data_IF_626618834656
#
_entry.id   IF_626618834656
#
_cell.length_a   1.000
_cell.length_b   1.000
_cell.length_c   1.000
_cell.angle_alpha   90.00
_cell.angle_beta   90.00
_cell.angle_gamma   90.00
#
_symmetry.space_group_name_H-M   'P 1'
#
loop_
_entity.id
_entity.type
_entity.pdbx_description
1 polymer ?
#
# COMPACT_ATOMS: atom_id res chain seq x y z
N UNK A 1 3.78 -42.82 -0.72
CA UNK A 1 3.33 -41.62 -1.70
C UNK A 1 3.23 -42.42 -3.25
N UNK A 2 1.95 -42.63 -3.78
CA UNK A 2 2.41 -42.55 -4.85
C UNK A 2 2.32 -41.52 -5.98
N UNK A 3 2.57 -42.01 -7.72
CA UNK A 3 2.64 -40.96 -8.45
C UNK A 3 1.56 -40.36 -8.43
N UNK A 4 0.14 -41.38 -8.26
CA UNK A 4 -1.48 -40.79 -8.56
C UNK A 4 -1.62 -39.71 -7.58
N UNK A 5 -1.61 -40.23 -6.39
CA UNK A 5 -1.84 -39.23 -4.78
C UNK A 5 -0.97 -37.95 -5.32
N UNK A 6 0.15 -37.66 -5.48
CA UNK A 6 0.81 -36.54 -5.72
C UNK A 6 0.00 -36.04 -6.90
N UNK A 7 -0.07 -36.31 -8.59
CA UNK A 7 -1.12 -36.08 -9.49
C UNK A 7 -2.18 -35.05 -8.74
N UNK A 8 -2.54 -36.11 -8.16
CA UNK A 8 -4.49 -35.88 -7.76
C UNK A 8 -3.56 -34.68 -6.41
N UNK A 9 -3.25 -34.36 -5.68
CA UNK A 9 -2.73 -32.94 -5.23
C UNK A 9 -2.32 -31.60 -5.75
N UNK A 10 -2.02 -32.20 -6.98
CA UNK A 10 -1.51 -30.97 -7.60
C UNK A 10 -2.70 -30.47 -8.45
N UNK A 11 -3.80 -31.58 -9.13
CA UNK A 11 -4.65 -30.68 -9.81
C UNK A 11 -5.93 -30.21 -8.71
N UNK A 12 -6.08 -30.88 -7.65
CA UNK A 12 -6.79 -30.49 -6.11
C UNK A 12 -5.65 -29.06 -5.82
N UNK A 13 -4.54 -28.73 -5.63
CA UNK A 13 -4.16 -27.49 -5.41
C UNK A 13 -3.82 -26.35 -6.78
N UNK A 14 -4.35 -26.84 -7.75
CA UNK A 14 -4.91 -25.85 -9.17
C UNK A 14 -5.92 -25.61 -9.17
N UNK A 15 -7.34 -26.04 -8.69
CA UNK A 15 -8.41 -25.50 -8.27
C UNK A 15 -8.89 -24.43 -7.09
N UNK A 16 -7.69 -24.91 -5.62
CA UNK A 16 -7.59 -24.46 -4.95
C UNK A 16 -6.16 -24.55 -4.41
N UNK A 17 -5.72 -23.08 -4.20
CA UNK A 17 -4.20 -23.11 -3.72
C UNK A 17 -4.58 -22.91 -2.49
N UNK A 18 -4.37 -23.41 -1.47
CA UNK A 18 -4.11 -23.28 -0.06
C UNK A 18 -3.28 -22.21 0.19
N UNK A 19 -2.46 -21.63 -0.37
CA UNK A 19 -2.23 -20.41 -0.06
C UNK A 19 -3.11 -19.19 0.30
N UNK A 20 -4.24 -19.60 0.08
CA UNK A 20 -5.54 -18.90 0.76
C UNK A 20 -5.14 -17.39 -0.07
N UNK A 21 -4.53 -17.20 -1.08
CA UNK A 21 -4.25 -16.19 -1.77
C UNK A 21 -5.07 -15.92 -2.88
N UNK A 22 -5.96 -16.37 -2.87
CA UNK A 22 -7.63 -16.28 -3.83
C UNK A 22 -8.18 -15.05 -4.12
N UNK A 23 -7.04 -14.13 -4.89
CA UNK A 23 -7.73 -12.93 -5.39
C UNK A 23 -8.56 -12.11 -4.26
N UNK A 24 -8.08 -12.16 -2.87
CA UNK A 24 -8.77 -10.99 -2.07
C UNK A 24 -8.18 -9.86 -2.14
N UNK A 25 -7.58 -9.34 -2.59
CA UNK A 25 -7.22 -7.95 -3.55
C UNK A 25 -8.21 -7.27 -4.48
N UNK A 26 -8.68 -7.78 -5.05
CA UNK A 26 -9.70 -7.77 -5.57
C UNK A 26 -10.99 -7.24 -4.92
N UNK A 27 -11.81 -7.56 -4.38
CA UNK A 27 -12.75 -7.35 -3.04
C UNK A 27 -11.82 -6.47 -2.08
N UNK A 28 -10.94 -6.29 -1.15
CA UNK A 28 -10.15 -4.97 -0.89
C UNK A 28 -10.47 -3.60 -1.37
N UNK A 29 -9.79 -3.82 -2.85
CA UNK A 29 -9.87 -2.78 -4.09
C UNK A 29 -10.88 -2.27 -4.26
N UNK A 30 -12.06 -3.10 -4.25
CA UNK A 30 -13.72 -2.68 -4.44
C UNK A 30 -14.11 -1.93 -3.59
N UNK A 31 -13.61 -2.25 -2.06
CA UNK A 31 -14.07 -1.62 -0.50
C UNK A 31 -13.31 -0.35 -0.17
N UNK A 32 -11.18 -0.40 -0.81
CA UNK A 32 -10.78 1.05 -0.83
C UNK A 32 -11.21 2.17 -1.70
N UNK A 33 -11.42 1.48 -3.10
CA UNK A 33 -12.21 2.27 -4.27
C UNK A 33 -13.48 3.11 -3.75
N UNK A 34 -14.40 2.23 -2.77
CA UNK A 34 -15.82 3.13 -2.78
C UNK A 34 -15.52 3.95 -1.11
N UNK A 35 -14.49 3.46 -0.22
CA UNK A 35 -14.31 4.42 0.80
C UNK A 35 -13.66 5.60 0.30
N UNK A 36 -12.31 5.34 -1.00
CA UNK A 36 -11.93 6.74 -1.00
C UNK A 36 -12.64 7.47 -2.31
N UNK A 37 -13.58 7.34 -3.04
CA UNK A 37 -14.40 7.89 -3.39
C UNK A 37 -15.56 8.64 -2.97
N UNK A 38 -15.90 8.14 -1.50
CA UNK A 38 -17.21 8.57 -0.73
C UNK A 38 -16.16 9.73 -0.22
N UNK A 39 -15.08 9.98 0.34
CA UNK A 39 -14.12 10.66 0.43
C UNK A 39 -13.55 11.90 -0.12
N UNK A 40 -13.56 11.58 -1.36
CA UNK A 40 -12.98 12.42 -2.94
C UNK A 40 -13.47 13.87 -2.97
N UNK A 41 -12.70 14.91 -3.09
CA UNK A 41 -12.99 16.63 -3.57
C UNK A 41 -14.05 16.29 -4.81
N UNK A 42 -15.30 17.57 -5.01
CA UNK A 42 -15.97 17.48 -5.76
C UNK A 42 -15.11 17.92 -7.54
N UNK A 43 -13.90 18.05 -7.34
CA UNK A 43 -13.62 17.97 -9.00
C UNK A 43 -11.80 17.13 -8.70
N UNK A 44 -12.14 16.54 -7.89
CA UNK A 44 -10.73 15.16 -8.01
C UNK A 44 -11.17 13.70 -8.94
N UNK A 45 -9.84 13.36 -9.32
CA UNK A 45 -10.22 12.05 -10.33
C UNK A 45 -10.90 10.94 -9.71
N UNK A 46 -12.23 9.94 -10.19
CA UNK A 46 -12.35 8.86 -9.76
C UNK A 46 -11.63 7.74 -9.88
N UNK A 47 -10.95 7.45 -8.10
CA UNK A 47 -10.63 5.61 -7.81
C UNK A 47 -10.96 4.83 -8.26
N UNK A 48 -10.61 4.10 -9.45
CA UNK A 48 -10.71 2.79 -9.63
C UNK A 48 -10.24 1.81 -8.71
N UNK A 49 -11.00 0.31 -8.68
CA UNK A 49 -10.45 -0.46 -8.21
C UNK A 49 -9.09 -0.67 -8.36
N UNK A 50 -8.50 -0.91 -9.47
CA UNK A 50 -7.58 -1.21 -9.88
C UNK A 50 -6.36 -0.02 -9.51
N UNK A 51 -6.74 1.21 -9.14
CA UNK A 51 -5.98 1.48 -8.66
C UNK A 51 -5.13 1.18 -7.30
N UNK A 52 -6.18 0.34 -6.85
CA UNK A 52 -5.74 -0.43 -5.25
C UNK A 52 -5.25 -1.92 -5.64
N UNK A 53 -4.51 -2.21 -6.84
CA UNK A 53 -4.28 -3.53 -6.88
C UNK A 53 -2.60 -3.53 -7.00
N UNK A 54 -1.80 -4.87 -6.44
CA UNK A 54 -0.77 -4.85 -6.08
C UNK A 54 -0.04 -5.07 -7.82
N UNK A 55 0.91 -4.74 -7.72
CA UNK A 55 1.07 -5.14 -9.87
C UNK A 55 2.20 -6.16 -9.44
N UNK A 56 1.50 -7.00 -9.32
CA UNK A 56 2.71 -8.50 -9.14
C UNK A 56 3.36 -8.94 -10.31
N UNK A 57 3.40 -8.43 -11.27
CA UNK A 57 4.60 -8.24 -12.78
C UNK A 57 5.33 -7.17 -12.92
N UNK A 58 6.00 -6.27 -11.83
CA UNK A 58 7.13 -5.78 -11.14
C UNK A 58 7.47 -4.73 -12.22
N UNK A 59 6.28 -4.00 -12.76
CA UNK A 59 7.01 -2.26 -13.65
C UNK A 59 6.93 -1.70 -12.45
N UNK A 60 8.31 -2.21 -12.01
CA UNK A 60 9.21 -0.95 -11.51
C UNK A 60 9.33 0.17 -12.03
N UNK A 61 8.89 1.40 -12.55
CA UNK A 61 9.39 2.34 -12.85
C UNK A 61 10.93 2.48 -12.31
N UNK A 62 11.92 2.49 -13.28
CA UNK A 62 13.22 2.52 -13.22
C UNK A 62 12.92 4.37 -11.93
N UNK A 63 13.32 4.37 -11.11
CA UNK A 63 13.17 5.36 -10.26
C UNK A 63 15.15 6.07 -11.00
N UNK A 64 14.56 6.83 -11.37
CA UNK A 64 15.93 7.60 -12.06
C UNK A 64 16.93 8.45 -11.09
N UNK A 65 17.89 8.27 -10.76
CA UNK A 65 19.01 8.89 -10.04
C UNK A 65 18.38 10.64 -9.24
N UNK A 66 17.82 11.42 -10.16
CA UNK A 66 17.23 12.61 -10.32
C UNK A 66 15.90 12.51 -9.18
N UNK A 67 15.44 11.58 -9.20
CA UNK A 67 13.86 11.31 -8.29
C UNK A 67 14.33 10.93 -7.25
N UNK A 68 15.56 10.31 -6.84
CA UNK A 68 16.01 9.57 -5.54
C UNK A 68 16.54 11.22 -4.74
N UNK A 69 17.83 11.75 -5.60
CA UNK A 69 17.79 12.69 -5.22
C UNK A 69 16.90 14.01 -4.68
N UNK A 70 15.69 14.03 -5.96
CA UNK A 70 14.80 15.17 -5.47
C UNK A 70 14.44 14.91 -4.05
N UNK A 71 13.80 13.55 -3.79
CA UNK A 71 13.27 12.86 -2.46
C UNK A 71 14.12 13.05 -1.63
N UNK A 72 15.06 12.83 -1.36
CA UNK A 72 16.16 13.46 -0.44
C UNK A 72 16.28 15.12 -0.02
N UNK A 73 16.10 15.74 -0.87
CA UNK A 73 15.94 16.90 -0.79
C UNK A 73 14.93 17.63 -0.23
N UNK A 74 13.89 17.15 -0.41
CA UNK A 74 12.64 17.36 0.08
C UNK A 74 12.28 17.14 1.58
N UNK A 75 13.29 16.04 1.81
CA UNK A 75 13.43 15.07 3.59
C UNK A 75 14.13 16.27 4.33
N UNK A 76 15.42 17.16 3.30
CA UNK A 76 16.30 17.90 4.40
C UNK A 76 16.01 19.48 4.35
N UNK A 77 14.96 19.39 3.16
CA UNK A 77 13.93 21.20 3.43
C UNK A 77 12.92 20.39 4.62
N UNK A 78 11.77 19.40 5.06
CA UNK A 78 11.43 19.64 5.79
C UNK A 78 11.42 19.31 7.02
N UNK A 79 13.36 18.63 7.38
CA UNK A 79 13.92 18.34 8.42
C UNK A 79 14.42 19.97 8.92
N UNK A 80 14.96 21.06 8.25
CA UNK A 80 15.24 21.83 8.44
C UNK A 80 14.29 23.01 8.75
N UNK A 81 13.36 22.92 8.20
CA UNK A 81 11.96 23.73 8.57
C UNK A 81 11.27 23.60 9.88
N UNK A 82 11.60 22.50 9.97
CA UNK A 82 11.39 21.86 11.49
C UNK A 82 12.27 22.58 12.08
N UNK A 83 13.77 22.61 12.39
CA UNK A 83 14.59 23.09 13.06
C UNK A 83 14.71 25.05 13.44
N UNK A 84 13.85 25.78 12.44
CA UNK A 84 13.96 26.28 12.26
C UNK A 84 12.56 27.37 13.15
N UNK A 85 11.50 26.65 12.96
CA UNK A 85 10.21 27.14 13.97
C UNK A 85 10.28 27.02 15.40
N UNK A 86 9.72 28.74 15.48
CA UNK A 86 10.03 29.16 16.93
C UNK A 86 9.25 27.91 18.12
N UNK A 87 10.16 28.22 19.14
CA UNK A 87 9.71 26.63 20.41
C UNK A 87 8.53 26.70 20.81
N UNK A 88 7.39 27.15 20.24
CA UNK A 88 5.89 27.65 21.20
C UNK A 88 4.85 26.00 20.35
N UNK A 89 5.48 25.10 18.94
CA UNK A 89 4.56 24.47 18.92
C UNK A 89 5.06 23.16 18.38
N UNK A 90 5.80 22.49 19.85
CA UNK A 90 6.14 21.22 19.82
C UNK A 90 4.90 20.26 20.73
N UNK A 91 4.22 20.29 19.67
CA UNK A 91 2.91 19.59 20.05
C UNK A 91 2.79 18.21 20.41
N UNK A 92 2.88 18.01 22.09
CA UNK A 92 3.31 16.62 22.86
C UNK A 92 2.64 15.24 21.30
N UNK A 93 3.78 14.70 21.43
CA UNK A 93 3.06 13.01 20.58
C UNK A 93 2.79 12.53 21.64
N UNK A 94 1.04 12.35 21.65
CA UNK A 94 -0.01 11.71 22.08
C UNK A 94 0.26 10.76 21.60
N UNK A 95 0.79 9.68 22.21
CA UNK A 95 0.95 8.43 21.81
C UNK A 95 -0.60 7.71 22.45
N UNK A 96 -0.97 7.31 21.67
CA UNK A 96 -2.89 6.65 21.90
C UNK A 96 -2.34 4.93 22.27
N UNK A 97 -2.97 4.93 23.44
CA UNK A 97 -2.62 3.67 24.24
C UNK A 97 -1.45 2.95 25.41
N UNK A 98 -1.69 4.38 26.58
CA UNK A 98 -1.53 3.33 27.38
C UNK A 98 -2.40 3.67 28.57
N UNK A 99 -3.88 3.56 29.18
CA UNK A 99 -4.42 3.92 30.29
C UNK A 99 -5.46 2.86 30.37
N UNK A 100 -5.88 1.59 30.95
CA UNK A 100 -6.42 0.88 31.84
C UNK A 100 -6.22 -0.40 32.01
#
# INVERSE_FOLDING_TARGET
MTSSELTEWFAYYQLDPWDGSRRHDLPAAIVASTVANVNRGKNSRPLQPTDFMPDFDGRHSQQTAEDIFGQFRLAETLTKASDEAPSEARVKVVTPGEEK
#
